data_IF_991644939645
#
_entry.id   IF_991644939645
#
_cell.length_a   1.000
_cell.length_b   1.000
_cell.length_c   1.000
_cell.angle_alpha   90.00
_cell.angle_beta   90.00
_cell.angle_gamma   90.00
#
_symmetry.space_group_name_H-M   'P 1'
#
loop_
_entity.id
_entity.type
_entity.pdbx_description
1 polymer ?
#
# COMPACT_ATOMS: atom_id res chain seq x y z
N UNK A 1 14.00 17.11 4.03
CA UNK A 1 12.73 17.25 3.71
C UNK A 1 11.58 16.67 4.69
N UNK A 2 10.46 16.89 4.61
CA UNK A 2 9.44 16.26 5.46
C UNK A 2 8.91 14.96 4.92
N UNK A 3 9.03 13.82 5.34
CA UNK A 3 8.36 13.04 4.84
C UNK A 3 7.28 13.43 4.26
N UNK A 4 6.42 12.71 3.46
CA UNK A 4 5.01 12.30 2.43
C UNK A 4 4.49 11.04 3.70
N UNK A 5 2.93 11.19 3.75
CA UNK A 5 2.16 10.33 3.75
C UNK A 5 1.28 10.07 3.03
N UNK A 6 1.12 8.82 2.83
CA UNK A 6 -0.50 8.44 1.85
C UNK A 6 -1.17 7.41 2.03
N UNK A 7 -2.36 7.66 2.08
CA UNK A 7 -3.07 6.50 2.66
C UNK A 7 -3.55 5.35 1.26
N UNK A 8 -3.92 4.12 1.24
CA UNK A 8 -3.79 3.61 0.07
C UNK A 8 -5.19 2.21 0.37
N UNK A 9 -5.30 2.31 -0.45
CA UNK A 9 -6.86 0.67 -0.12
C UNK A 9 -6.00 -0.06 -1.23
N UNK A 10 -5.26 -1.20 -1.03
CA UNK A 10 -4.89 -2.37 -1.43
C UNK A 10 -6.10 -3.57 -1.68
N UNK A 11 -6.28 -3.49 -2.82
CA UNK A 11 -6.85 -4.83 -2.89
C UNK A 11 -5.90 -6.31 -3.57
N UNK A 12 -6.64 -7.47 -3.21
CA UNK A 12 -4.83 -8.46 -3.71
C UNK A 12 -6.45 -9.23 -4.13
N UNK A 13 -5.55 -9.85 -5.49
CA UNK A 13 -6.29 -11.14 -5.96
C UNK A 13 -5.96 -12.44 -5.69
N UNK A 14 -6.67 -13.41 -5.54
CA UNK A 14 -6.27 -14.61 -4.89
C UNK A 14 -5.10 -14.97 -4.92
N UNK A 15 -3.77 -15.31 -6.17
CA UNK A 15 -2.59 -15.58 -6.29
C UNK A 15 -1.88 -14.41 -5.41
N UNK A 16 -2.19 -13.73 -5.04
CA UNK A 16 -1.23 -12.81 -4.26
C UNK A 16 -1.51 -12.49 -2.76
N UNK A 17 -2.79 -13.38 -2.16
CA UNK A 17 -3.29 -13.24 -1.39
C UNK A 17 -1.84 -13.91 0.26
N UNK A 18 -1.15 -14.70 -0.41
CA UNK A 18 -0.46 -15.33 0.29
C UNK A 18 0.65 -15.06 0.63
N UNK A 19 1.45 -13.93 -0.92
CA UNK A 19 2.40 -13.18 -0.79
C UNK A 19 2.98 -12.39 0.08
N UNK A 20 3.79 -11.84 0.47
CA UNK A 20 3.97 -10.78 1.28
C UNK A 20 4.06 -9.50 0.40
N UNK A 21 3.39 -8.83 0.12
CA UNK A 21 3.09 -8.15 -0.84
C UNK A 21 3.84 -6.76 -0.33
N UNK A 22 3.25 -6.79 0.61
CA UNK A 22 3.63 -4.99 2.02
C UNK A 22 4.83 -4.76 1.66
N UNK A 23 5.51 -6.44 2.83
CA UNK A 23 6.45 -6.59 3.48
C UNK A 23 7.72 -6.26 2.31
N UNK A 24 7.85 -6.87 0.95
CA UNK A 24 8.34 -6.64 -0.12
C UNK A 24 8.59 -5.52 -0.64
N UNK A 25 7.17 -4.50 -0.76
CA UNK A 25 7.70 -3.11 -1.03
C UNK A 25 8.33 -1.95 0.54
N UNK A 26 7.96 -2.68 1.68
CA UNK A 26 9.24 -2.13 2.44
C UNK A 26 10.09 -2.51 2.34
N UNK A 27 10.68 -3.22 1.82
CA UNK A 27 12.43 -3.77 1.57
C UNK A 27 12.72 -3.24 0.28
N UNK A 28 11.62 -3.15 -0.39
CA UNK A 28 12.72 -2.49 -1.90
C UNK A 28 12.80 -1.29 -1.87
N UNK A 29 11.81 -0.58 -1.06
CA UNK A 29 11.36 0.90 -1.70
C UNK A 29 11.73 1.69 -0.36
N UNK A 30 12.16 0.61 0.75
CA UNK A 30 12.50 1.56 1.83
C UNK A 30 11.18 1.98 2.92
N UNK A 31 9.84 2.25 2.19
CA UNK A 31 8.54 2.61 2.86
C UNK A 31 8.06 1.97 3.95
N UNK A 32 7.70 2.66 4.90
CA UNK A 32 7.18 2.68 6.50
C UNK A 32 5.82 1.99 6.21
N UNK A 33 5.06 1.26 6.10
CA UNK A 33 3.84 1.05 6.01
C UNK A 33 3.43 0.68 7.52
N UNK A 34 2.04 1.28 7.08
CA UNK A 34 1.12 1.33 8.67
C UNK A 34 -0.12 0.88 8.45
N UNK A 35 -0.29 -0.31 8.93
CA UNK A 35 -1.62 -1.36 8.46
C UNK A 35 -2.35 -0.66 9.27
N UNK A 36 -3.60 -0.10 8.85
CA UNK A 36 -4.71 0.74 9.54
C UNK A 36 -5.84 -0.58 9.28
N UNK A 37 -6.03 -1.46 8.69
CA UNK A 37 -7.40 -2.03 8.42
C UNK A 37 -6.62 -3.01 7.55
N UNK A 38 -7.37 -4.48 7.85
CA UNK A 38 -6.89 -5.55 6.79
C UNK A 38 -7.63 -6.41 7.11
N UNK A 39 -8.69 -7.10 5.71
CA UNK A 39 -9.65 -7.96 5.96
C UNK A 39 -8.72 -9.27 4.50
N UNK A 40 -8.39 -10.36 4.93
CA UNK A 40 -7.74 -11.22 4.14
C UNK A 40 -8.64 -12.35 4.23
N UNK A 41 -9.56 -13.19 3.10
CA UNK A 41 -9.96 -14.02 2.84
C UNK A 41 -9.02 -14.68 2.14
N UNK A 42 -9.95 -16.24 2.02
CA UNK A 42 -8.70 -17.47 1.47
C UNK A 42 -8.91 -17.03 -0.40
N UNK A 43 -9.58 -16.13 -0.92
CA UNK A 43 -9.50 -15.67 -2.47
C UNK A 43 -9.42 -14.33 -2.41
N UNK A 44 -9.02 -13.54 -1.75
CA UNK A 44 -9.15 -12.09 -1.54
C UNK A 44 -8.71 -11.44 -0.38
N UNK A 45 -8.21 -10.20 -0.96
CA UNK A 45 -7.26 -9.80 0.52
C UNK A 45 -7.94 -8.17 0.06
N UNK A 46 -8.14 -7.53 1.62
CA UNK A 46 -8.22 -5.92 1.39
C UNK A 46 -7.26 -5.38 2.48
N UNK A 47 -6.40 -4.05 1.94
CA UNK A 47 -5.90 -3.48 3.05
C UNK A 47 -6.05 -2.02 3.08
N UNK A 48 -6.23 -1.85 4.23
CA UNK A 48 -6.03 -0.17 3.91
C UNK A 48 -4.85 -0.07 4.54
N UNK A 49 -3.64 1.01 3.87
CA UNK A 49 -2.50 1.36 4.88
C UNK A 49 -1.76 3.02 4.26
N UNK A 50 -1.01 3.45 5.86
CA UNK A 50 -0.29 4.33 5.11
C UNK A 50 1.13 4.02 5.04
N UNK A 51 1.56 4.57 4.13
CA UNK A 51 2.86 4.91 3.75
C UNK A 51 3.53 6.19 4.33
N UNK A 52 4.39 6.06 4.51
CA UNK A 52 5.00 7.44 5.22
C UNK A 52 6.48 7.47 4.46
N UNK A 53 7.04 8.02 3.77
CA UNK A 53 8.41 8.39 3.87
C UNK A 53 8.64 9.21 2.53
N UNK A 54 9.69 9.40 1.77
CA UNK A 54 9.18 10.71 0.34
C UNK A 54 8.08 9.91 -0.67
N UNK A 55 7.98 11.29 -1.29
CA UNK A 55 6.88 11.34 -2.48
C UNK A 55 7.12 10.01 -2.89
N UNK A 56 8.37 10.28 -3.63
CA UNK A 56 8.94 9.39 -4.60
C UNK A 56 9.20 7.93 -4.27
N UNK A 57 9.74 7.64 -3.46
CA UNK A 57 9.16 5.95 -2.84
C UNK A 57 7.98 5.83 -2.87
N UNK A 58 6.88 6.33 -1.88
CA UNK A 58 5.43 6.05 -2.13
C UNK A 58 5.09 5.89 -3.74
N UNK A 59 5.45 6.56 -4.64
CA UNK A 59 5.09 6.68 -6.28
C UNK A 59 5.49 5.77 -6.26
N UNK A 60 6.87 4.98 -6.50
CA UNK A 60 7.26 3.93 -6.64
C UNK A 60 6.74 2.56 -6.49
N UNK A 61 6.69 2.86 -5.20
CA UNK A 61 5.70 1.59 -4.36
C UNK A 61 4.21 0.95 -5.11
N UNK A 62 3.28 2.16 -5.67
CA UNK A 62 2.11 2.23 -5.37
C UNK A 62 2.01 1.60 -7.02
N UNK A 63 3.15 2.31 -8.53
CA UNK A 63 3.66 1.54 -9.29
C UNK A 63 3.91 0.41 -9.08
N UNK A 64 4.52 0.02 -8.76
CA UNK A 64 5.08 -1.34 -8.26
C UNK A 64 3.64 -2.70 -7.85
N UNK A 65 2.76 -1.94 -6.78
CA UNK A 65 1.96 -2.77 -7.03
C UNK A 65 1.37 -2.70 -7.60
N UNK A 66 0.95 -2.21 -8.84
CA UNK A 66 0.41 -2.24 -9.54
C UNK A 66 0.66 -3.46 -10.96
N UNK A 67 2.17 -3.43 -10.69
CA UNK A 67 2.69 -4.39 -11.66
C UNK A 67 2.50 -5.85 -11.13
N UNK A 68 2.60 -5.97 -10.49
CA UNK A 68 2.81 -7.24 -9.65
C UNK A 68 1.43 -7.45 -9.53
N UNK A 69 0.14 -7.20 -9.53
CA UNK A 69 -1.54 -7.39 -9.62
C UNK A 69 -2.04 -7.01 -8.49
N UNK A 70 -1.43 -6.09 -8.03
CA UNK A 70 -2.35 -5.48 -6.95
C UNK A 70 -3.31 -4.11 -7.25
N UNK A 71 -4.68 -4.06 -6.55
CA UNK A 71 -5.42 -2.94 -7.62
C UNK A 71 -5.13 -2.02 -6.31
N UNK A 72 -4.41 -0.75 -6.38
CA UNK A 72 -4.06 0.07 -5.76
C UNK A 72 -5.46 1.52 -5.93
N UNK A 73 -6.08 1.90 -5.26
CA UNK A 73 -6.81 3.32 -4.73
C UNK A 73 -6.38 4.26 -3.36
N UNK A 74 -5.80 5.55 -4.35
CA UNK A 74 -5.38 6.70 -3.32
C UNK A 74 -6.85 6.77 -2.25
N UNK A 75 -6.20 7.32 -1.35
CA UNK A 75 -7.39 7.70 -0.15
C UNK A 75 -7.13 9.21 0.13
N UNK A 76 -6.40 9.71 -0.79
CA UNK A 76 -5.81 11.28 -0.67
C UNK A 76 -6.94 12.13 -0.08
N UNK A 77 -8.19 12.06 -0.05
CA UNK A 77 -9.29 13.05 -0.18
C UNK A 77 -9.47 12.64 1.81
N UNK A 78 -9.31 11.69 2.22
CA UNK A 78 -9.21 11.52 3.81
C UNK A 78 -8.30 12.27 4.35
N UNK A 79 -7.46 12.31 3.53
CA UNK A 79 -6.03 13.26 4.45
C UNK A 79 -6.33 14.61 4.79
N UNK A 80 -6.94 15.12 3.97
CA UNK A 80 -7.11 16.22 4.13
C UNK A 80 -8.31 17.02 5.37
N UNK A 81 -9.20 16.14 5.75
CA UNK A 81 -10.03 15.74 6.61
C UNK A 81 -9.36 16.48 8.06
N UNK A 82 -8.03 16.20 8.03
CA UNK A 82 -7.63 16.57 9.07
C UNK A 82 -7.35 17.75 9.89
#
# INVERSE_FOLDING_TARGET
MSPSKSRLHLSFPEPLVERPVIYEAANRFGVMPNIRRANVETHSGRVILELTVEQRAIDDSVEWFAEVGVTVNRMEGDVLES
#
